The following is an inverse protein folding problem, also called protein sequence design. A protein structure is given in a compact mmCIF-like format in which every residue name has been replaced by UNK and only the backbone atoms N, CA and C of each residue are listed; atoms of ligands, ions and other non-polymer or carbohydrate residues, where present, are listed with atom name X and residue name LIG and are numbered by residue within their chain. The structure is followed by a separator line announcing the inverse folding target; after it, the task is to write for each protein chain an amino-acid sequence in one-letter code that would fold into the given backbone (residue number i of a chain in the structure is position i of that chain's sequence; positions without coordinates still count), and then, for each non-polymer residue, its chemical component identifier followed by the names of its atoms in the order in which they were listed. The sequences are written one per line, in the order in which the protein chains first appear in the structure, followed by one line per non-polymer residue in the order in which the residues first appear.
data_IF_771914341621
#
_entry.id   IF_771914341621
#
_cell.length_a   1.000
_cell.length_b   1.000
_cell.length_c   1.000
_cell.angle_alpha   90.00
_cell.angle_beta   90.00
_cell.angle_gamma   90.00
#
_symmetry.space_group_name_H-M   'P 1'
#
loop_
_entity.id
_entity.type
_entity.pdbx_description
1 polymer ?
#
# COMPACT_ATOMS: atom_id res chain seq x y z
N UNK A 1 5.79 3.66 13.96
CA UNK A 1 6.19 4.96 15.03
C UNK A 1 7.86 5.23 15.41
N UNK A 2 8.29 4.23 16.65
CA UNK A 2 9.36 4.48 17.55
C UNK A 2 10.57 4.38 16.41
N UNK A 3 10.92 4.16 15.29
CA UNK A 3 11.79 4.58 14.58
C UNK A 3 12.06 5.42 13.38
N UNK A 4 10.88 6.39 13.61
CA UNK A 4 10.85 7.54 12.73
C UNK A 4 10.08 8.56 12.86
N UNK A 5 10.14 8.54 14.56
CA UNK A 5 9.16 9.77 14.85
C UNK A 5 10.74 10.52 14.96
N UNK A 6 11.76 10.56 14.55
CA UNK A 6 12.93 11.73 14.64
C UNK A 6 13.25 12.45 13.64
N UNK A 7 12.98 11.50 12.38
CA UNK A 7 12.31 12.63 11.16
C UNK A 7 12.04 13.22 10.70
N UNK A 8 10.53 12.76 11.74
CA UNK A 8 9.50 13.41 11.13
C UNK A 8 9.69 14.91 12.03
N UNK A 9 10.30 14.92 13.19
CA UNK A 9 10.28 15.56 14.73
C UNK A 9 11.80 16.86 13.94
N UNK A 10 12.52 16.63 13.41
CA UNK A 10 13.86 17.16 12.75
C UNK A 10 13.14 18.25 11.56
N UNK A 11 12.05 17.53 10.94
CA UNK A 11 11.55 18.06 9.38
C UNK A 11 10.64 19.64 10.07
N UNK A 12 9.63 19.10 11.16
CA UNK A 12 9.00 19.96 11.72
C UNK A 12 9.87 20.80 12.54
N UNK A 13 10.74 20.65 12.92
CA UNK A 13 11.35 21.87 13.75
C UNK A 13 12.04 22.92 12.22
N UNK A 14 12.60 22.15 11.57
CA UNK A 14 13.00 22.92 10.39
C UNK A 14 11.47 23.92 9.28
N UNK A 15 10.75 23.02 9.28
CA UNK A 15 9.68 23.32 8.82
C UNK A 15 8.49 24.99 10.05
N UNK A 16 8.95 25.24 11.16
CA UNK A 16 8.38 25.41 11.85
C UNK A 16 7.12 25.37 12.64
N UNK A 17 6.93 23.88 12.31
CA UNK A 17 5.49 23.71 12.42
C UNK A 17 4.77 23.58 14.00
N UNK A 18 3.60 23.79 13.76
CA UNK A 18 2.82 24.45 15.40
C UNK A 18 2.74 22.48 15.92
N UNK A 19 3.22 22.75 17.32
CA UNK A 19 2.65 21.30 17.76
C UNK A 19 1.73 20.55 17.28
N UNK A 20 0.57 21.41 17.55
CA UNK A 20 -0.41 20.24 16.73
C UNK A 20 -0.42 19.66 15.21
N UNK A 21 0.13 20.61 14.51
CA UNK A 21 0.69 20.15 12.52
C UNK A 21 2.03 18.99 13.08
N UNK A 22 2.44 19.01 13.78
CA UNK A 22 3.48 17.86 13.96
C UNK A 22 2.78 16.47 14.66
N UNK A 23 1.98 16.62 15.37
CA UNK A 23 1.32 15.70 15.54
C UNK A 23 0.01 14.97 14.28
N UNK A 24 0.43 15.82 13.62
CA UNK A 24 -1.22 15.60 12.58
C UNK A 24 -0.06 14.83 12.00
N UNK A 25 1.18 15.28 11.14
CA UNK A 25 2.09 14.66 10.28
C UNK A 25 2.48 12.97 10.69
N UNK A 26 3.15 12.86 12.19
CA UNK A 26 3.37 11.93 12.90
C UNK A 26 2.04 10.74 12.97
N UNK A 27 1.21 11.40 13.01
CA UNK A 27 -0.29 10.36 13.51
C UNK A 27 -0.85 9.76 11.46
N UNK A 28 -0.36 10.66 11.07
CA UNK A 28 -0.46 10.13 9.14
C UNK A 28 -0.02 8.96 8.92
N UNK A 29 1.77 9.40 9.47
CA UNK A 29 2.72 8.66 8.98
C UNK A 29 2.57 7.15 9.62
N UNK A 30 2.09 7.02 10.71
CA UNK A 30 1.52 5.94 11.45
C UNK A 30 1.09 5.01 10.81
N UNK A 31 -0.07 5.59 10.56
CA UNK A 31 -1.77 5.47 10.02
C UNK A 31 -1.07 4.62 8.66
N UNK A 32 -0.30 5.42 7.91
CA UNK A 32 0.06 4.53 6.54
C UNK A 32 1.05 3.95 6.82
N UNK A 33 1.91 3.86 7.86
CA UNK A 33 3.02 2.64 7.75
C UNK A 33 2.08 1.30 8.73
N UNK A 34 1.00 1.33 9.29
CA UNK A 34 0.46 0.46 9.57
C UNK A 34 -0.50 -0.14 8.65
N UNK A 35 -1.37 0.95 7.83
CA UNK A 35 -1.66 0.26 6.74
C UNK A 35 -1.35 -0.74 5.64
N UNK A 36 0.33 -0.20 5.47
CA UNK A 36 1.29 -1.14 4.69
C UNK A 36 1.44 -2.30 4.94
N UNK A 37 2.14 -2.48 6.33
CA UNK A 37 2.30 -3.12 6.65
C UNK A 37 0.85 -4.58 7.42
N UNK A 38 -0.29 -4.01 7.43
CA UNK A 38 -1.62 -4.96 7.17
C UNK A 38 -1.85 -5.21 6.14
N UNK A 39 -1.31 -5.10 5.02
CA UNK A 39 -1.96 -5.11 3.56
C UNK A 39 -0.24 -6.34 2.86
N UNK A 40 0.68 -6.33 3.52
CA UNK A 40 1.40 -6.77 3.71
C UNK A 40 1.51 -7.98 4.13
N UNK A 41 0.90 -8.35 5.27
CA UNK A 41 0.73 -9.33 6.00
C UNK A 41 -0.77 -10.17 5.47
N UNK A 42 -1.38 -9.35 5.02
CA UNK A 42 -2.81 -9.67 4.24
C UNK A 42 -2.12 -10.57 2.69
N UNK A 43 -1.50 -10.13 1.88
CA UNK A 43 -0.61 -10.31 0.95
C UNK A 43 -0.34 -11.57 1.37
N UNK A 44 1.28 -12.01 2.42
CA UNK A 44 1.48 -13.02 2.92
C UNK A 44 0.85 -14.40 3.51
N UNK A 45 0.21 -13.89 4.00
CA UNK A 45 -1.25 -15.02 4.07
C UNK A 45 -2.09 -15.35 3.37
N UNK A 46 -2.28 -15.30 2.19
CA UNK A 46 -2.97 -15.33 1.15
C UNK A 46 -2.95 -16.72 0.69
N UNK A 47 -0.97 -16.81 0.54
CA UNK A 47 -0.50 -18.27 0.07
C UNK A 47 -0.43 -18.61 -1.12
N UNK A 48 -0.28 -17.64 -2.41
CA UNK A 48 -0.33 -17.36 -4.00
C UNK A 48 0.49 -18.19 -4.21
N UNK A 49 0.77 -18.72 -5.22
CA UNK A 49 1.88 -20.23 -5.65
C UNK A 49 3.02 -18.77 -6.40
N UNK A 50 2.34 -17.12 -6.85
CA UNK A 50 3.15 -16.91 -7.49
C UNK A 50 2.76 -15.40 -6.73
N UNK A 51 3.69 -14.29 -7.64
CA UNK A 51 4.20 -12.89 -7.11
C UNK A 51 2.73 -12.44 -7.15
N UNK A 52 2.46 -11.22 -5.98
CA UNK A 52 1.32 -10.79 -5.51
C UNK A 52 0.66 -9.77 -6.17
N UNK A 53 1.45 -9.40 -7.40
CA UNK A 53 1.36 -7.99 -7.43
C UNK A 53 1.07 -7.72 -9.09
N UNK A 54 0.25 -6.68 -9.20
CA UNK A 54 -0.66 -6.54 -10.61
C UNK A 54 0.82 -5.64 -11.56
N UNK A 55 1.59 -5.33 -11.09
CA UNK A 55 2.65 -5.20 -12.01
C UNK A 55 3.71 -6.13 -12.52
N UNK A 56 3.31 -7.11 -12.06
CA UNK A 56 4.28 -8.68 -12.48
C UNK A 56 3.37 -9.67 -12.85
N UNK A 57 2.58 -9.56 -13.32
CA UNK A 57 1.36 -10.15 -14.23
C UNK A 57 1.43 -10.38 -15.28
N UNK A 58 2.19 -11.27 -16.19
CA UNK A 58 2.14 -11.78 -17.31
C UNK A 58 0.58 -11.92 -18.22
N UNK A 59 0.26 -10.51 -19.20
CA UNK A 59 -0.98 -10.47 -19.88
C UNK A 59 -0.92 -11.32 -21.05
N UNK A 60 0.35 -11.64 -21.34
CA UNK A 60 0.05 -12.31 -22.81
C UNK A 60 0.12 -14.36 -22.50
N UNK A 61 -0.13 -14.32 -20.90
CA UNK A 61 -0.20 -16.00 -20.96
C UNK A 61 -1.81 -16.20 -20.67
N UNK A 62 -2.58 -15.74 -21.12
CA UNK A 62 -4.19 -15.73 -21.71
C UNK A 62 -4.35 -14.43 -22.65
N UNK A 63 -4.45 -15.21 -24.08
CA UNK A 63 -4.49 -13.86 -24.71
C UNK A 63 -6.28 -13.91 -25.00
N UNK A 64 -6.65 -14.26 -24.47
CA UNK A 64 -8.60 -14.66 -24.75
C UNK A 64 -8.90 -13.38 -23.87
N UNK A 65 -7.97 -13.21 -22.83
CA UNK A 65 -8.18 -11.91 -21.65
C UNK A 65 -7.82 -10.40 -22.44
N UNK A 66 -8.96 -9.62 -22.45
CA UNK A 66 -8.68 -8.17 -22.35
C UNK A 66 -7.73 -7.59 -21.61
N UNK A 67 -6.46 -7.08 -21.53
CA UNK A 67 -5.70 -6.39 -20.30
C UNK A 67 -6.61 -5.04 -20.24
N UNK A 68 -7.07 -4.36 -20.89
CA UNK A 68 -7.85 -3.52 -20.87
C UNK A 68 -8.94 -3.78 -19.35
N UNK A 69 -9.49 -4.98 -19.44
CA UNK A 69 -10.50 -5.70 -18.22
C UNK A 69 -9.89 -5.54 -17.42
N UNK A 70 -9.14 -6.39 -17.14
CA UNK A 70 -8.24 -6.55 -16.09
C UNK A 70 -7.70 -5.40 -15.18
N UNK A 71 -7.15 -3.77 -15.91
CA UNK A 71 -6.85 -2.92 -15.56
C UNK A 71 -8.12 -2.02 -14.64
N UNK A 72 -9.03 -2.28 -15.59
CA UNK A 72 -10.34 -1.80 -15.02
C UNK A 72 -10.96 -2.28 -13.66
N UNK A 73 -10.49 -3.92 -13.31
CA UNK A 73 -11.06 -4.42 -12.63
C UNK A 73 -10.12 -4.13 -11.01
N UNK A 74 -8.75 -3.59 -11.72
CA UNK A 74 -7.72 -3.57 -11.06
C UNK A 74 -8.14 -1.99 -9.74
N UNK A 75 -9.01 -0.97 -11.13
CA UNK A 75 -9.24 0.06 -10.63
C UNK A 75 -10.57 0.12 -9.79
N UNK A 76 -11.52 -0.74 -10.42
CA UNK A 76 -13.14 -0.70 -9.74
C UNK A 76 -13.29 -1.49 -8.20
N UNK A 77 -11.97 -1.97 -8.16
CA UNK A 77 -11.98 -2.63 -6.44
C UNK A 77 -10.97 -1.80 -6.05
N UNK A 78 -11.28 -1.63 -4.61
CA UNK A 78 -10.06 -1.29 -3.60
C UNK A 78 -9.42 -2.38 -3.23
N UNK A 79 -8.45 -2.92 -4.37
CA UNK A 79 -7.85 -3.97 -4.29
C UNK A 79 -6.94 -3.85 -3.23
N UNK A 80 -6.67 -3.44 -1.92
CA UNK A 80 -6.40 -3.72 -0.77
C UNK A 80 -7.02 -4.74 -0.02
N UNK A 81 -8.17 -5.58 -0.50
CA UNK A 81 -9.03 -6.36 -0.10
C UNK A 81 -9.06 -7.79 -1.47
N UNK A 82 -7.93 -8.71 -1.20
CA UNK A 82 -7.40 -9.76 -2.14
C UNK A 82 -8.07 -10.04 -3.29
N UNK A 83 -8.22 -10.32 -4.10
CA UNK A 83 -8.94 -11.02 -5.12
C UNK A 83 -7.87 -12.71 -4.58
N UNK A 84 -9.46 -13.53 -4.77
CA UNK A 84 -9.46 -15.10 -4.72
C UNK A 84 -9.08 -15.46 -5.79
N UNK A 85 -8.00 -15.11 -6.89
CA UNK A 85 -7.84 -16.44 -8.14
C UNK A 85 -8.46 -17.69 -7.76
N UNK A 86 -9.43 -18.00 -8.34
CA UNK A 86 -9.43 -19.90 -8.78
C UNK A 86 -9.14 -19.26 -10.14
#
# INVERSE_FOLDING_TARGET
MRSQFSEVADAAARDQMTYRGFLAELLMADCDDRNRRRSERRIKAAGFPREKALRTFDFDANPTIDPAAIHTLARATGAAKGFRCV
#
